data_IF_010909879867
#
_entry.id   IF_010909879867
#
_cell.length_a   1.000
_cell.length_b   1.000
_cell.length_c   1.000
_cell.angle_alpha   90.00
_cell.angle_beta   90.00
_cell.angle_gamma   90.00
#
_symmetry.space_group_name_H-M   'P 1'
#
loop_
_entity.id
_entity.type
_entity.pdbx_description
1 polymer ?
#
# COMPACT_ATOMS: atom_id res chain seq x y z
N UNK A 1 -53.63 -38.00 5.52
CA UNK A 1 -52.35 -37.23 6.29
C UNK A 1 -51.19 -37.03 5.01
N UNK A 2 -51.33 -36.81 4.10
CA UNK A 2 -50.06 -36.49 2.92
C UNK A 2 -49.03 -35.54 3.67
N UNK A 3 -47.76 -36.04 3.92
CA UNK A 3 -46.48 -35.20 3.91
C UNK A 3 -46.02 -34.70 2.77
N UNK A 4 -46.34 -33.50 2.33
CA UNK A 4 -45.78 -32.33 0.89
C UNK A 4 -44.36 -32.62 1.27
N UNK A 5 -43.62 -33.12 0.47
CA UNK A 5 -41.99 -33.09 0.29
C UNK A 5 -41.38 -31.62 -0.57
N UNK A 6 -40.50 -30.76 0.45
CA UNK A 6 -39.99 -29.51 -0.06
C UNK A 6 -39.13 -30.26 -1.33
N UNK A 7 -39.43 -29.16 -2.64
CA UNK A 7 -38.38 -29.50 -3.57
C UNK A 7 -36.55 -29.25 -3.06
N UNK A 8 -35.86 -29.91 -3.00
CA UNK A 8 -34.49 -29.65 -2.84
C UNK A 8 -34.27 -28.89 -3.98
N UNK A 9 -33.85 -27.67 -3.88
CA UNK A 9 -32.90 -26.90 -5.01
C UNK A 9 -31.63 -27.15 -5.11
N UNK A 10 -31.50 -28.02 -6.62
CA UNK A 10 -30.06 -28.44 -7.31
C UNK A 10 -28.79 -27.10 -7.16
N UNK A 11 -27.92 -27.16 -6.00
CA UNK A 11 -26.79 -26.50 -6.17
C UNK A 11 -26.15 -26.78 -7.37
N UNK A 12 -26.62 -27.49 -8.34
CA UNK A 12 -25.48 -27.84 -9.46
C UNK A 12 -25.91 -26.82 -11.15
N UNK A 13 -26.71 -26.31 -10.86
CA UNK A 13 -26.97 -25.12 -12.03
C UNK A 13 -26.25 -23.80 -11.65
N UNK A 14 -25.24 -24.41 -11.84
CA UNK A 14 -23.61 -23.28 -11.90
C UNK A 14 -23.93 -22.38 -12.76
N UNK A 15 -24.68 -21.38 -12.79
CA UNK A 15 -25.03 -20.42 -13.98
C UNK A 15 -23.48 -19.88 -14.48
N UNK A 16 -23.76 -19.77 -15.35
CA UNK A 16 -22.56 -19.22 -16.35
C UNK A 16 -21.93 -18.03 -16.17
N UNK A 17 -20.30 -18.08 -15.83
CA UNK A 17 -19.83 -16.87 -14.87
C UNK A 17 -20.12 -15.90 -16.19
N UNK A 18 -20.99 -14.67 -15.27
CA UNK A 18 -21.82 -13.77 -16.37
C UNK A 18 -20.42 -12.63 -16.56
N UNK A 19 -20.61 -11.86 -18.05
CA UNK A 19 -19.96 -10.61 -18.28
C UNK A 19 -19.80 -9.71 -17.59
N UNK A 20 -18.37 -9.65 -16.91
CA UNK A 20 -18.36 -8.07 -16.09
C UNK A 20 -17.86 -6.99 -17.06
N UNK A 21 -18.03 -5.81 -16.98
CA UNK A 21 -17.66 -4.52 -17.44
C UNK A 21 -16.87 -4.12 -16.40
N UNK A 22 -15.63 -3.36 -16.56
CA UNK A 22 -15.16 -2.23 -15.59
C UNK A 22 -15.23 -1.07 -16.63
N UNK A 23 -15.81 -0.09 -15.51
CA UNK A 23 -16.27 1.51 -15.54
C UNK A 23 -15.30 2.63 -14.77
N UNK A 24 -14.56 3.25 -15.68
CA UNK A 24 -13.43 4.30 -15.20
C UNK A 24 -14.16 5.71 -15.12
N UNK A 25 -13.51 6.17 -13.96
CA UNK A 25 -14.41 7.50 -14.05
C UNK A 25 -15.89 8.39 -13.90
N UNK A 26 -16.60 7.13 -13.37
CA UNK A 26 -17.68 6.88 -12.94
C UNK A 26 -17.74 8.05 -11.75
N UNK A 27 -18.91 8.92 -12.09
CA UNK A 27 -19.02 10.44 -10.99
C UNK A 27 -19.10 9.96 -9.47
N UNK A 28 -18.37 10.55 -9.23
CA UNK A 28 -18.60 10.11 -7.47
C UNK A 28 -19.54 10.46 -6.38
N UNK A 29 -20.06 11.62 -6.98
CA UNK A 29 -21.58 11.92 -6.81
C UNK A 29 -22.55 11.60 -6.68
N UNK A 30 -23.05 10.47 -7.72
CA UNK A 30 -23.59 9.12 -8.31
C UNK A 30 -23.76 8.05 -6.97
N UNK A 31 -25.00 7.88 -6.30
CA UNK A 31 -25.09 6.90 -6.02
C UNK A 31 -25.30 5.45 -6.40
N UNK A 32 -24.80 4.24 -5.40
CA UNK A 32 -24.88 3.33 -5.98
C UNK A 32 -26.26 2.64 -6.69
N UNK A 33 -27.46 3.66 -6.24
CA UNK A 33 -28.35 3.26 -6.67
C UNK A 33 -28.64 4.28 -8.69
N UNK A 34 -28.27 5.17 -8.95
CA UNK A 34 -28.22 5.77 -9.47
C UNK A 34 -27.16 5.20 -10.62
N UNK A 35 -26.04 4.07 -10.32
CA UNK A 35 -25.61 2.69 -10.83
C UNK A 35 -26.40 1.84 -11.49
N UNK A 36 -26.73 1.83 -10.89
CA UNK A 36 -27.66 0.15 -11.28
C UNK A 36 -28.67 0.81 -11.97
N UNK A 37 -29.00 1.72 -12.20
CA UNK A 37 -30.55 2.38 -13.00
C UNK A 37 -30.05 2.70 -14.02
N UNK A 38 -28.76 3.60 -14.39
CA UNK A 38 -27.89 3.56 -15.59
C UNK A 38 -27.80 2.50 -16.45
N UNK A 39 -27.17 1.36 -15.66
CA UNK A 39 -26.60 0.12 -16.20
C UNK A 39 -27.84 -0.75 -16.49
N UNK A 40 -28.97 -0.47 -15.67
CA UNK A 40 -30.10 -1.54 -15.87
C UNK A 40 -31.15 -1.18 -17.39
N UNK A 41 -30.66 -0.13 -18.03
CA UNK A 41 -31.03 0.04 -19.36
C UNK A 41 -30.54 -0.66 -20.42
N UNK A 42 -29.43 -0.91 -19.99
CA UNK A 42 -28.29 -1.91 -21.44
C UNK A 42 -28.65 -3.73 -20.90
N UNK A 43 -29.43 -4.09 -19.86
CA UNK A 43 -29.55 -5.56 -19.58
C UNK A 43 -30.12 -5.73 -17.76
N UNK A 44 -30.52 -6.82 -17.99
CA UNK A 44 -30.64 -7.07 -16.42
C UNK A 44 -29.09 -7.43 -15.63
N UNK A 45 -28.79 -6.81 -14.55
CA UNK A 45 -27.99 -6.67 -14.14
C UNK A 45 -27.39 -7.73 -12.64
N UNK A 46 -27.03 -8.80 -13.24
CA UNK A 46 -26.44 -9.04 -11.92
C UNK A 46 -25.75 -8.68 -10.68
N UNK A 47 -25.17 -7.85 -11.04
CA UNK A 47 -24.02 -7.07 -9.78
C UNK A 47 -23.52 -5.85 -10.38
N UNK A 48 -23.55 -5.15 -9.07
CA UNK A 48 -23.02 -3.91 -9.75
C UNK A 48 -22.30 -3.21 -8.63
N UNK A 49 -21.10 -3.13 -8.46
CA UNK A 49 -20.69 -3.09 -7.27
C UNK A 49 -19.27 -1.59 -7.50
N UNK A 50 -19.70 -0.77 -6.62
CA UNK A 50 -18.57 0.35 -6.76
C UNK A 50 -17.55 0.17 -5.64
N UNK A 51 -16.09 0.64 -6.76
CA UNK A 51 -15.32 0.65 -5.85
C UNK A 51 -15.21 2.05 -4.91
N UNK A 52 -14.97 1.66 -3.60
CA UNK A 52 -14.98 2.54 -2.55
C UNK A 52 -13.35 2.21 -1.80
N UNK A 53 -12.96 3.24 -0.98
CA UNK A 53 -11.50 3.41 -0.38
C UNK A 53 -11.50 2.53 1.11
N UNK A 54 -10.87 2.20 1.66
CA UNK A 54 -10.94 2.03 3.08
C UNK A 54 -11.70 2.97 3.63
N UNK A 55 -11.50 4.04 3.63
CA UNK A 55 -12.49 5.07 3.94
C UNK A 55 -13.98 5.01 4.35
N UNK A 56 -14.34 4.23 3.05
CA UNK A 56 -15.69 4.26 2.31
C UNK A 56 -15.58 5.49 1.02
N UNK A 57 -15.11 6.23 0.75
CA UNK A 57 -15.17 7.03 -0.21
C UNK A 57 -14.80 6.48 -1.47
N UNK A 58 -15.74 7.00 -2.60
CA UNK A 58 -16.03 6.59 -4.14
C UNK A 58 -14.64 6.57 -4.87
N UNK A 59 -13.96 5.73 -5.26
CA UNK A 59 -13.05 6.00 -6.36
C UNK A 59 -12.81 6.29 -7.61
N UNK A 60 -14.61 6.44 -8.00
CA UNK A 60 -14.71 6.61 -9.48
C UNK A 60 -14.28 5.40 -9.99
N UNK A 61 -14.65 4.46 -10.07
CA UNK A 61 -14.17 2.92 -10.23
C UNK A 61 -15.93 2.24 -10.30
N UNK A 62 -16.30 1.42 -11.11
CA UNK A 62 -17.36 0.84 -10.48
C UNK A 62 -17.58 -0.99 -11.59
N UNK A 63 -17.34 -1.99 -11.35
CA UNK A 63 -17.59 -3.27 -11.65
C UNK A 63 -19.23 -3.96 -12.04
N UNK A 64 -19.70 -4.04 -13.00
CA UNK A 64 -20.75 -4.35 -13.73
C UNK A 64 -20.83 -5.83 -13.79
N UNK A 65 -21.95 -6.29 -13.43
CA UNK A 65 -21.77 -7.91 -14.06
C UNK A 65 -23.20 -8.08 -14.81
N UNK A 66 -23.19 -8.63 -15.79
CA UNK A 66 -24.75 -8.93 -16.84
C UNK A 66 -24.63 -10.60 -16.58
N UNK A 67 -25.79 -11.23 -16.31
CA UNK A 67 -26.16 -13.00 -16.15
C UNK A 67 -25.16 -13.22 -18.52
N UNK A 68 -25.99 -12.48 -18.99
CA UNK A 68 -25.41 -12.47 -20.03
C UNK A 68 -25.00 -11.11 -21.22
N UNK A 69 -24.47 -11.75 -22.49
CA UNK A 69 -24.32 -10.23 -22.65
C UNK A 69 -25.18 -9.57 -23.31
N UNK A 70 -25.09 -7.89 -22.82
CA UNK A 70 -26.04 -7.10 -22.88
C UNK A 70 -26.90 -6.95 -24.84
N UNK A 71 -27.90 -6.72 -24.97
CA UNK A 71 -28.41 -6.33 -26.23
C UNK A 71 -27.79 -5.61 -27.22
N UNK A 72 -27.26 -4.41 -26.04
CA UNK A 72 -26.70 -3.10 -26.68
C UNK A 72 -24.87 -3.40 -25.74
N UNK A 73 -24.67 -4.43 -26.18
CA UNK A 73 -23.05 -3.97 -26.02
C UNK A 73 -22.45 -3.06 -26.66
N UNK A 74 -22.91 -2.75 -27.57
CA UNK A 74 -21.98 -1.44 -28.46
C UNK A 74 -22.30 -0.34 -28.18
N UNK A 75 -23.53 -0.30 -27.63
CA UNK A 75 -24.12 1.59 -26.76
C UNK A 75 -23.36 1.08 -25.60
N UNK A 76 -23.34 0.11 -24.87
CA UNK A 76 -22.33 -0.03 -23.70
C UNK A 76 -21.28 0.95 -23.71
N UNK A 77 -20.40 0.02 -24.41
CA UNK A 77 -19.00 0.41 -24.84
C UNK A 77 -18.95 1.59 -25.50
N UNK A 78 -19.56 2.42 -26.07
CA UNK A 78 -19.98 3.62 -26.71
C UNK A 78 -20.20 4.98 -25.49
N UNK A 79 -20.48 4.16 -24.18
CA UNK A 79 -20.88 5.05 -23.15
C UNK A 79 -19.59 6.18 -22.80
N UNK A 80 -19.61 7.15 -22.94
CA UNK A 80 -18.91 8.41 -22.96
C UNK A 80 -19.26 9.07 -21.56
N UNK A 81 -20.15 9.37 -21.50
CA UNK A 81 -21.09 10.32 -20.96
C UNK A 81 -21.95 9.81 -19.81
N UNK A 82 -21.79 10.08 -18.26
CA UNK A 82 -22.62 9.36 -17.37
C UNK A 82 -23.95 10.48 -17.28
N UNK A 83 -25.00 10.70 -17.05
CA UNK A 83 -25.85 11.37 -16.87
C UNK A 83 -25.58 12.02 -15.28
N UNK A 84 -25.77 13.33 -15.12
CA UNK A 84 -25.37 13.83 -13.71
C UNK A 84 -26.89 14.14 -13.06
N UNK A 85 -27.31 14.04 -12.05
CA UNK A 85 -28.28 14.43 -11.68
C UNK A 85 -28.94 15.63 -11.99
N UNK A 86 -27.51 16.73 -12.47
CA UNK A 86 -27.76 18.09 -12.46
C UNK A 86 -28.43 18.48 -13.88
N UNK A 87 -28.53 16.92 -14.54
CA UNK A 87 -28.57 17.19 -16.20
C UNK A 87 -27.83 17.45 -17.07
N UNK A 88 -26.69 18.11 -16.26
CA UNK A 88 -25.04 18.53 -16.74
C UNK A 88 -24.44 17.20 -17.08
N UNK A 89 -23.94 17.47 -18.60
CA UNK A 89 -23.00 15.80 -18.64
C UNK A 89 -21.89 15.99 -17.87
N UNK A 90 -21.46 14.81 -17.11
CA UNK A 90 -20.34 14.69 -16.46
C UNK A 90 -19.12 14.34 -16.82
N UNK A 91 -18.12 14.50 -16.73
CA UNK A 91 -16.80 13.57 -16.93
C UNK A 91 -16.89 12.46 -18.03
N UNK A 92 -15.81 11.99 -18.74
CA UNK A 92 -15.61 10.98 -19.81
C UNK A 92 -15.76 9.87 -18.39
N UNK A 93 -16.85 9.16 -18.79
CA UNK A 93 -16.22 7.50 -18.46
C UNK A 93 -15.83 6.66 -19.45
N UNK A 94 -15.61 5.46 -19.17
CA UNK A 94 -14.72 4.66 -19.61
C UNK A 94 -15.41 3.19 -19.54
N UNK A 95 -16.27 2.29 -20.13
CA UNK A 95 -16.27 1.43 -20.28
C UNK A 95 -15.56 0.29 -20.73
N UNK A 96 -14.97 -0.61 -19.82
CA UNK A 96 -14.60 -1.68 -20.76
C UNK A 96 -14.59 -3.44 -20.59
N UNK A 97 -14.86 -4.02 -21.14
CA UNK A 97 -15.24 -5.19 -21.06
C UNK A 97 -13.80 -6.13 -20.06
N UNK A 98 -14.19 -6.17 -18.77
CA UNK A 98 -13.37 -6.79 -18.32
C UNK A 98 -13.37 -8.57 -18.82
N UNK A 99 -11.80 -8.86 -18.39
CA UNK A 99 -11.51 -10.19 -18.43
C UNK A 99 -11.90 -10.81 -17.58
N UNK A 100 -12.53 -12.14 -17.73
CA UNK A 100 -12.70 -13.30 -16.46
C UNK A 100 -11.46 -13.19 -15.64
N UNK A 101 -11.68 -13.36 -14.39
CA UNK A 101 -10.93 -13.80 -13.68
C UNK A 101 -9.92 -14.84 -14.11
N UNK A 102 -9.23 -14.70 -14.42
CA UNK A 102 -8.35 -16.18 -14.52
C UNK A 102 -8.23 -17.06 -13.04
N UNK A 103 -8.97 -19.03 -13.41
CA UNK A 103 -8.79 -19.45 -12.87
C UNK A 103 -7.43 -19.53 -12.20
N UNK A 104 -7.36 -20.07 -11.16
CA UNK A 104 -6.11 -20.83 -10.24
C UNK A 104 -5.11 -20.82 -10.85
N UNK A 105 -5.31 -22.37 -11.85
CA UNK A 105 -4.17 -22.75 -12.87
C UNK A 105 -3.83 -22.19 -14.08
N UNK A 106 -4.85 -21.30 -14.72
CA UNK A 106 -4.67 -20.37 -15.74
C UNK A 106 -3.77 -19.20 -15.13
N UNK A 107 -3.86 -18.51 -13.88
CA UNK A 107 -2.67 -17.83 -13.34
C UNK A 107 -1.58 -18.79 -13.05
N UNK A 108 -1.45 -19.71 -12.57
CA UNK A 108 0.09 -20.71 -12.96
C UNK A 108 0.40 -20.74 -14.11
N UNK A 109 -0.25 -21.35 -15.00
CA UNK A 109 0.22 -21.58 -16.44
C UNK A 109 0.42 -20.13 -17.10
N UNK A 110 -0.14 -19.62 -16.65
CA UNK A 110 0.83 -17.76 -17.26
C UNK A 110 1.42 -17.48 -16.52
N UNK A 111 2.06 -18.01 -15.55
CA UNK A 111 3.15 -17.45 -14.42
C UNK A 111 4.34 -18.42 -15.25
N UNK A 112 4.00 -19.97 -14.97
CA UNK A 112 5.11 -20.94 -15.78
C UNK A 112 5.47 -20.53 -17.29
N UNK A 113 4.37 -19.55 -18.08
CA UNK A 113 4.84 -19.40 -19.36
C UNK A 113 5.26 -18.14 -19.18
N UNK A 114 5.39 -17.32 -18.28
CA UNK A 114 6.31 -15.75 -18.57
C UNK A 114 7.61 -16.28 -18.02
N UNK A 115 7.92 -17.36 -17.07
CA UNK A 115 8.99 -18.18 -16.79
C UNK A 115 9.68 -18.69 -17.86
N UNK A 116 8.81 -19.50 -18.21
CA UNK A 116 9.69 -20.44 -19.38
C UNK A 116 10.09 -19.15 -20.60
N UNK A 117 9.48 -17.75 -20.53
CA UNK A 117 9.85 -16.66 -21.65
C UNK A 117 11.26 -16.13 -21.05
N UNK A 118 11.52 -15.79 -20.09
CA UNK A 118 12.27 -15.29 -18.63
C UNK A 118 13.53 -16.44 -19.30
N UNK A 119 13.62 -18.12 -19.13
CA UNK A 119 14.15 -18.98 -19.48
C UNK A 119 15.14 -19.01 -20.71
N UNK A 120 14.08 -18.90 -21.62
CA UNK A 120 14.60 -18.44 -23.19
C UNK A 120 15.31 -17.31 -23.09
N UNK A 121 15.02 -16.24 -22.89
CA UNK A 121 15.51 -14.45 -23.27
C UNK A 121 16.99 -14.73 -22.35
N UNK A 122 17.09 -15.55 -20.95
CA UNK A 122 18.41 -15.91 -20.27
C UNK A 122 19.45 -16.97 -21.59
N UNK A 123 18.86 -17.63 -21.93
CA UNK A 123 19.27 -18.30 -23.28
C UNK A 123 20.05 -17.78 -23.74
N UNK A 124 19.14 -17.15 -24.79
CA UNK A 124 19.66 -16.03 -25.94
C UNK A 124 20.51 -15.25 -25.27
N UNK A 125 20.90 -14.56 -24.65
CA UNK A 125 21.78 -13.66 -23.75
C UNK A 125 23.01 -14.27 -23.17
N UNK A 126 22.69 -15.17 -22.41
CA UNK A 126 24.00 -16.36 -22.67
C UNK A 126 24.63 -16.95 -23.61
N UNK A 127 24.00 -16.87 -24.82
CA UNK A 127 24.68 -16.87 -26.34
C UNK A 127 25.56 -15.82 -27.04
N UNK A 128 24.55 -14.43 -26.51
CA UNK A 128 25.58 -13.19 -26.52
C UNK A 128 26.45 -12.90 -26.11
N UNK A 129 26.30 -12.85 -24.97
CA UNK A 129 27.41 -13.14 -23.63
C UNK A 129 28.80 -13.28 -24.41
N UNK A 130 28.92 -14.66 -25.00
CA UNK A 130 30.18 -15.17 -25.55
C UNK A 130 30.72 -14.59 -26.74
N UNK A 131 29.84 -13.63 -27.51
CA UNK A 131 29.70 -12.65 -28.46
C UNK A 131 30.16 -11.03 -28.06
N UNK A 132 29.62 -10.45 -26.59
CA UNK A 132 29.89 -9.29 -26.35
C UNK A 132 30.86 -9.24 -24.67
N UNK A 133 31.44 -9.95 -25.21
CA UNK A 133 32.80 -9.53 -24.15
C UNK A 133 32.36 -9.40 -22.45
N UNK A 134 33.35 -9.26 -21.51
CA UNK A 134 33.35 -9.21 -19.85
C UNK A 134 32.56 -7.47 -19.76
N UNK A 135 32.10 -7.33 -20.46
CA UNK A 135 31.53 -5.44 -20.55
C UNK A 135 30.31 -5.72 -19.63
N UNK A 136 29.46 -6.94 -19.94
CA UNK A 136 27.83 -6.98 -19.43
C UNK A 136 28.51 -7.59 -17.70
N UNK A 137 29.50 -7.83 -17.34
CA UNK A 137 29.24 -8.25 -15.66
C UNK A 137 29.49 -7.60 -14.88
N UNK A 138 29.52 -5.99 -14.95
CA UNK A 138 30.09 -5.26 -13.71
C UNK A 138 28.81 -4.56 -13.54
N UNK A 139 27.26 -5.06 -14.05
CA UNK A 139 26.41 -4.63 -13.45
C UNK A 139 25.08 -5.15 -13.00
N UNK A 140 25.59 -5.77 -12.45
CA UNK A 140 24.68 -7.90 -11.60
C UNK A 140 25.46 -7.06 -10.44
N UNK A 141 24.83 -6.55 -9.33
CA UNK A 141 25.05 -6.80 -7.80
C UNK A 141 25.02 -8.29 -7.21
N UNK A 142 25.83 -8.61 -6.35
CA UNK A 142 26.66 -10.03 -5.80
C UNK A 142 25.03 -10.63 -4.68
N UNK A 143 24.56 -9.51 -4.36
CA UNK A 143 23.68 -9.21 -3.18
C UNK A 143 21.84 -9.56 -3.69
N UNK A 144 21.69 -9.43 -4.65
CA UNK A 144 20.62 -9.12 -5.89
C UNK A 144 19.44 -10.18 -4.78
N UNK A 145 17.81 -9.86 -4.85
CA UNK A 145 17.09 -10.81 -4.04
C UNK A 145 15.96 -10.51 -5.17
N UNK A 146 15.50 -11.49 -5.22
CA UNK A 146 15.11 -13.01 -7.10
C UNK A 146 13.82 -12.15 -7.02
N UNK A 147 12.17 -11.74 -6.22
CA UNK A 147 10.99 -11.89 -6.41
C UNK A 147 10.08 -10.62 -6.86
N UNK A 148 10.83 -9.69 -6.43
CA UNK A 148 9.85 -8.25 -6.62
C UNK A 148 10.96 -6.87 -7.13
N UNK A 149 12.05 -6.88 -6.98
CA UNK A 149 12.93 -6.06 -7.70
C UNK A 149 13.77 -6.52 -9.19
N UNK A 150 13.25 -8.01 -9.42
CA UNK A 150 13.90 -8.28 -10.49
C UNK A 150 12.68 -7.83 -11.69
N UNK A 151 11.67 -7.85 -11.45
CA UNK A 151 10.63 -7.74 -13.12
C UNK A 151 11.42 -6.22 -13.31
N UNK A 152 10.79 -5.43 -11.83
CA UNK A 152 10.97 -3.92 -12.45
C UNK A 152 12.79 -3.20 -12.79
N UNK A 153 13.84 -4.05 -12.32
CA UNK A 153 14.94 -4.05 -12.50
C UNK A 153 15.38 -4.52 -14.49
N UNK A 154 14.80 -5.83 -14.62
CA UNK A 154 14.86 -6.40 -16.17
C UNK A 154 13.80 -5.24 -17.59
N UNK A 155 12.46 -4.60 -17.06
CA UNK A 155 12.22 -3.57 -18.01
C UNK A 155 13.13 -2.40 -18.07
N UNK A 156 13.70 -2.34 -16.71
CA UNK A 156 14.66 -0.94 -17.23
C UNK A 156 15.97 -1.16 -17.85
N UNK A 157 16.07 -2.47 -18.18
CA UNK A 157 17.26 -3.06 -18.96
C UNK A 157 16.85 -3.24 -20.47
N UNK A 158 15.95 -3.72 -20.69
CA UNK A 158 15.12 -3.80 -22.33
C UNK A 158 15.49 -2.51 -22.55
N UNK A 159 14.99 -1.49 -21.94
CA UNK A 159 14.70 0.28 -22.32
C UNK A 159 16.40 0.56 -22.67
N UNK A 160 17.18 0.03 -21.83
CA UNK A 160 18.74 0.74 -21.88
C UNK A 160 19.30 -0.17 -23.10
N UNK A 161 18.65 -0.97 -23.21
CA UNK A 161 19.56 -1.94 -24.15
C UNK A 161 18.80 -1.75 -25.91
N UNK A 162 17.61 -1.02 -25.66
CA UNK A 162 17.09 -0.75 -26.90
C UNK A 162 17.62 0.92 -26.99
N UNK A 163 17.84 1.64 -26.17
CA UNK A 163 18.27 3.12 -26.65
C UNK A 163 19.59 2.75 -26.68
N UNK A 164 20.77 2.09 -25.91
CA UNK A 164 22.12 1.71 -26.60
C UNK A 164 22.20 1.07 -28.46
N UNK A 165 21.59 0.22 -28.63
CA UNK A 165 21.46 -0.13 -30.39
C UNK A 165 20.83 1.19 -30.96
N UNK A 166 20.10 2.00 -30.74
CA UNK A 166 20.06 3.05 -31.09
C UNK A 166 20.93 4.21 -31.34
N UNK A 167 21.53 4.52 -30.59
CA UNK A 167 23.15 5.34 -30.24
C UNK A 167 24.10 4.42 -31.21
N UNK A 168 24.43 3.45 -31.36
CA UNK A 168 25.29 2.36 -31.91
C UNK A 168 24.83 2.66 -33.25
N UNK A 169 23.65 3.05 -33.63
CA UNK A 169 23.21 3.36 -34.93
C UNK A 169 23.80 4.71 -35.56
N UNK A 170 23.58 5.52 -34.43
CA UNK A 170 23.62 7.19 -34.86
C UNK A 170 24.92 7.41 -34.96
N UNK A 171 25.97 6.50 -34.33
CA UNK A 171 27.28 6.99 -34.25
C UNK A 171 27.99 6.50 -36.09
N UNK A 172 28.38 7.34 -36.77
CA UNK A 172 28.81 7.51 -38.08
C UNK A 172 30.69 7.36 -37.50
N UNK A 173 31.23 6.15 -38.28
CA UNK A 173 32.72 5.95 -37.58
C UNK A 173 33.35 6.89 -38.76
N UNK A 174 34.64 7.90 -38.17
CA UNK A 174 35.42 8.84 -38.58
C UNK A 174 36.18 7.97 -39.74
N UNK A 175 36.22 7.37 -40.84
CA UNK A 175 37.45 6.73 -41.24
C UNK A 175 36.79 6.12 -42.76
N UNK A 176 37.73 6.05 -43.71
CA UNK A 176 37.48 6.04 -45.07
C UNK A 176 36.11 5.53 -45.94
N UNK A 177 35.43 6.67 -46.08
CA UNK A 177 34.09 6.01 -46.46
C UNK A 177 33.82 4.92 -47.64
N UNK A 178 34.49 4.26 -48.29
CA UNK A 178 34.20 2.84 -49.40
C UNK A 178 34.33 1.93 -49.03
N UNK A 179 34.47 1.64 -47.62
CA UNK A 179 34.16 -0.31 -47.12
C UNK A 179 32.80 -0.15 -46.31
N UNK A 180 33.16 0.53 -45.54
CA UNK A 180 31.67 1.10 -43.99
C UNK A 180 30.66 0.88 -44.78
N UNK A 181 30.37 1.48 -46.27
CA UNK A 181 29.17 2.18 -46.63
C UNK A 181 28.55 0.75 -47.59
N UNK A 182 29.29 -0.52 -47.91
CA UNK A 182 28.93 -1.60 -48.41
C UNK A 182 28.37 -2.33 -47.29
N UNK A 183 29.01 -2.58 -45.98
CA UNK A 183 28.66 -3.58 -44.81
C UNK A 183 27.81 -2.95 -44.56
N UNK A 184 26.89 -1.28 -44.43
CA UNK A 184 25.88 -0.51 -43.38
C UNK A 184 24.70 -0.94 -45.07
N UNK A 185 25.72 -1.00 -46.28
CA UNK A 185 24.46 -1.00 -47.21
C UNK A 185 23.26 -2.67 -47.24
N UNK A 186 24.54 -3.77 -46.48
CA UNK A 186 24.13 -5.09 -46.72
C UNK A 186 23.25 -5.39 -45.36
N UNK A 187 23.76 -4.65 -44.36
CA UNK A 187 22.58 -4.67 -42.98
C UNK A 187 21.42 -4.11 -43.11
N UNK A 188 21.17 -2.81 -43.90
CA UNK A 188 20.22 -1.92 -43.91
C UNK A 188 18.81 -2.94 -44.76
N UNK A 189 19.58 -3.86 -46.07
CA UNK A 189 18.34 -4.26 -46.87
C UNK A 189 18.30 -5.76 -46.19
N UNK A 190 18.86 -6.28 -45.75
CA UNK A 190 18.66 -7.52 -44.51
C UNK A 190 17.56 -6.97 -43.58
N UNK A 191 17.81 -6.03 -42.90
CA UNK A 191 16.63 -5.66 -42.10
C UNK A 191 15.06 -5.11 -42.65
N UNK A 192 15.58 -4.29 -43.90
CA UNK A 192 14.20 -4.09 -44.55
C UNK A 192 13.63 -5.45 -45.23
N UNK A 193 14.22 -6.28 -45.18
CA UNK A 193 13.82 -7.70 -46.26
C UNK A 193 13.19 -8.46 -44.78
N UNK A 194 13.57 -8.13 -43.70
CA UNK A 194 12.93 -8.82 -42.35
C UNK A 194 11.51 -8.07 -41.79
N UNK A 195 11.81 -6.42 -42.08
CA UNK A 195 10.28 -5.90 -41.70
C UNK A 195 9.02 -5.85 -43.04
N UNK A 196 9.32 -6.14 -44.24
CA UNK A 196 8.52 -6.57 -44.50
C UNK A 196 7.38 -7.75 -45.26
N UNK A 197 8.47 -9.03 -44.36
CA UNK A 197 8.55 -10.36 -44.19
C UNK A 197 7.08 -9.94 -42.91
N UNK A 198 7.46 -9.27 -41.79
CA UNK A 198 6.87 -9.13 -40.63
C UNK A 198 5.32 -8.52 -41.23
N UNK A 199 5.84 -7.31 -42.24
CA UNK A 199 3.92 -6.95 -42.56
C UNK A 199 3.29 -7.96 -42.95
N UNK A 200 3.97 -8.95 -44.04
CA UNK A 200 3.50 -10.06 -44.93
C UNK A 200 2.93 -11.08 -43.77
N UNK A 201 3.68 -11.32 -42.59
CA UNK A 201 2.89 -11.92 -41.58
C UNK A 201 1.63 -11.27 -40.84
N UNK A 202 1.72 -10.07 -40.74
CA UNK A 202 0.64 -9.32 -39.76
C UNK A 202 -0.44 -9.07 -41.03
N UNK A 203 -0.12 -9.24 -42.53
CA UNK A 203 -1.80 -8.93 -43.50
C UNK A 203 -2.35 -10.76 -43.30
N UNK A 204 -1.53 -11.36 -43.33
CA UNK A 204 -1.84 -12.76 -43.13
C UNK A 204 -2.97 -13.16 -42.37
N UNK A 205 -2.64 -12.96 -40.94
CA UNK A 205 -3.21 -13.00 -39.97
C UNK A 205 -4.20 -11.88 -39.87
N UNK A 206 -4.53 -10.98 -40.34
CA UNK A 206 -6.02 -10.53 -40.53
C UNK A 206 -6.82 -10.77 -41.53
N UNK A 207 -6.42 -11.31 -42.47
CA UNK A 207 -7.23 -12.29 -43.46
C UNK A 207 -7.62 -13.69 -43.05
N UNK A 208 -6.48 -14.20 -42.64
CA UNK A 208 -6.88 -15.82 -41.55
C UNK A 208 -8.47 -15.09 -40.51
N UNK A 209 -8.39 -13.71 -39.50
CA UNK A 209 -9.66 -13.80 -38.70
C UNK A 209 -10.50 -13.49 -39.68
N UNK A 210 -10.98 -13.08 -41.12
CA UNK A 210 -12.12 -12.40 -41.08
C UNK A 210 -12.89 -13.58 -41.84
N UNK A 211 -11.64 -14.48 -42.42
CA UNK A 211 -12.40 -15.67 -42.76
C UNK A 211 -12.91 -17.18 -41.95
N UNK A 212 -12.74 -16.31 -40.79
CA UNK A 212 -13.44 -17.03 -39.73
C UNK A 212 -14.77 -16.44 -38.83
N UNK A 213 -15.57 -15.57 -39.85
CA UNK A 213 -16.27 -14.72 -38.89
C UNK A 213 -17.80 -14.71 -39.83
N UNK A 214 -17.49 -15.36 -40.99
CA UNK A 214 -18.36 -15.77 -41.82
C UNK A 214 -19.15 -17.32 -41.88
N UNK A 215 -19.84 -17.59 -40.96
CA UNK A 215 -20.59 -18.88 -40.65
C UNK A 215 -22.43 -18.20 -40.81
N UNK A 216 -23.03 -19.06 -41.57
CA UNK A 216 -24.01 -19.19 -42.67
C UNK A 216 -25.40 -18.28 -41.13
N UNK A 217 -26.32 -17.69 -42.05
CA UNK A 217 -27.45 -17.37 -41.29
C UNK A 217 -28.61 -18.78 -40.29
N UNK A 218 -28.85 -19.28 -40.00
CA UNK A 218 -29.72 -20.13 -39.58
C UNK A 218 -31.43 -18.78 -38.78
N UNK A 219 -32.28 -19.14 -39.94
CA UNK A 219 -33.73 -18.66 -39.16
C UNK A 219 -33.77 -19.46 -38.62
N UNK A 220 -34.20 -18.61 -37.12
CA UNK A 220 -35.07 -19.25 -35.81
C UNK A 220 -36.32 -18.90 -35.39
N UNK A 221 -37.77 -19.47 -35.76
CA UNK A 221 -39.05 -19.32 -35.60
C UNK A 221 -39.23 -18.75 -33.82
N UNK A 222 -40.12 -17.73 -33.93
CA UNK A 222 -40.72 -16.74 -32.87
C UNK A 222 -41.76 -17.86 -32.27
N UNK A 223 -41.84 -18.84 -31.10
CA UNK A 223 -42.81 -18.84 -30.14
C UNK A 223 -43.26 -18.19 -28.70
N UNK A 224 -44.11 -17.71 -28.83
CA UNK A 224 -44.46 -17.08 -27.59
C UNK A 224 -45.40 -17.49 -26.00
N UNK A 225 -45.42 -16.80 -25.05
CA UNK A 225 -46.44 -16.87 -24.00
C UNK A 225 -46.10 -18.36 -22.98
N UNK A 226 -45.99 -17.35 -21.95
CA UNK A 226 -47.07 -17.98 -20.55
C UNK A 226 -46.81 -16.71 -19.35
N UNK A 227 -47.16 -16.00 -19.29
CA UNK A 227 -47.48 -15.53 -17.21
C UNK A 227 -47.54 -16.50 -16.43
N UNK A 228 -46.65 -16.21 -15.15
CA UNK A 228 -46.98 -16.20 -13.77
C UNK A 228 -47.09 -15.14 -12.82
N UNK A 229 -48.25 -14.85 -11.85
CA UNK A 229 -48.05 -13.94 -11.21
C UNK A 229 -47.77 -13.95 -9.75
N UNK A 230 -47.57 -12.59 -9.13
CA UNK A 230 -46.79 -12.29 -7.90
C UNK A 230 -48.13 -13.23 -6.70
N UNK A 231 -47.27 -13.61 -6.02
CA UNK A 231 -47.63 -13.42 -4.36
C UNK A 231 -46.64 -13.04 -3.34
N UNK A 232 -47.12 -12.54 -2.86
CA UNK A 232 -46.67 -11.26 -1.46
C UNK A 232 -46.73 -12.55 -0.04
N UNK A 233 -45.95 -12.46 0.87
CA UNK A 233 -46.00 -12.91 2.13
C UNK A 233 -44.68 -12.25 2.98
N UNK A 234 -45.23 -11.67 4.28
CA UNK A 234 -44.79 -10.74 5.46
C UNK A 234 -44.09 -12.14 6.32
N UNK A 235 -43.06 -11.18 7.26
CA UNK A 235 -42.12 -11.10 8.63
C UNK A 235 -43.28 -12.36 9.21
N UNK A 236 -42.08 -13.12 10.17
CA UNK A 236 -41.79 -13.23 11.57
C UNK A 236 -40.44 -13.80 12.12
N UNK A 237 -40.07 -13.08 13.29
CA UNK A 237 -39.01 -13.03 13.81
C UNK A 237 -39.04 -14.08 15.28
N UNK A 238 -37.65 -14.41 15.36
CA UNK A 238 -37.53 -15.53 16.66
C UNK A 238 -36.44 -16.19 16.86
N UNK A 239 -35.75 -15.97 18.29
CA UNK A 239 -34.63 -16.16 18.66
C UNK A 239 -33.24 -17.73 18.56
N UNK A 240 -32.54 -17.42 18.42
CA UNK A 240 -30.93 -17.73 19.37
C UNK A 240 -31.36 -19.38 19.95
N UNK A 241 -29.88 -20.12 19.37
CA UNK A 241 -29.61 -21.24 20.23
C UNK A 241 -27.99 -20.74 19.95
N UNK A 242 -27.09 -21.09 21.08
CA UNK A 242 -25.60 -21.15 21.25
C UNK A 242 -25.51 -22.54 21.82
N UNK A 243 -24.64 -23.27 21.04
CA UNK A 243 -24.02 -24.72 21.57
C UNK A 243 -23.32 -24.61 21.83
N UNK A 244 -22.88 -25.10 23.37
CA UNK A 244 -21.82 -25.31 24.41
C UNK A 244 -21.45 -27.41 23.97
N UNK A 245 -20.31 -27.42 23.86
CA UNK A 245 -20.08 -28.76 24.41
C UNK A 245 -18.15 -29.36 24.36
N UNK A 246 -17.63 -29.09 25.14
CA UNK A 246 -16.45 -29.39 25.14
C UNK A 246 -15.70 -29.19 26.85
N UNK A 247 -16.38 -29.79 27.67
CA UNK A 247 -15.46 -29.84 28.75
C UNK A 247 -15.62 -31.37 29.55
N UNK A 248 -14.28 -32.08 29.41
CA UNK A 248 -14.18 -33.17 30.32
C UNK A 248 -13.60 -34.47 29.34
N UNK A 249 -11.90 -33.67 29.70
CA UNK A 249 -10.37 -34.87 29.67
C UNK A 249 -9.54 -33.94 29.88
N UNK A 250 -9.43 -34.01 31.14
CA UNK A 250 -7.57 -33.15 31.69
C UNK A 250 -7.58 -32.78 33.09
N UNK A 251 -7.88 -33.87 33.92
CA UNK A 251 -7.37 -33.67 35.30
C UNK A 251 -6.44 -34.99 36.19
N UNK A 252 -5.78 -35.58 35.65
CA UNK A 252 -5.21 -36.73 36.11
C UNK A 252 -3.60 -36.37 36.00
N UNK A 253 -2.97 -35.39 35.25
CA UNK A 253 -1.53 -34.82 35.17
C UNK A 253 -0.83 -33.33 36.13
N UNK A 254 -1.88 -32.89 37.21
CA UNK A 254 -1.42 -31.93 37.83
C UNK A 254 -0.47 -31.92 39.12
N UNK A 255 -0.62 -33.18 39.70
CA UNK A 255 -0.39 -33.95 41.19
C UNK A 255 1.42 -33.85 41.16
N UNK A 256 2.00 -34.10 40.12
CA UNK A 256 3.47 -34.51 40.60
C UNK A 256 4.47 -33.39 39.71
N UNK A 257 4.14 -32.94 39.16
CA UNK A 257 4.98 -31.48 38.70
C UNK A 257 4.98 -29.73 39.77
N UNK A 258 4.06 -29.83 40.62
CA UNK A 258 3.74 -28.71 41.56
C UNK A 258 5.11 -28.80 42.85
N UNK A 259 5.23 -30.07 43.20
CA UNK A 259 6.47 -30.59 44.40
C UNK A 259 7.62 -29.71 44.32
N UNK A 260 8.26 -29.79 43.17
CA UNK A 260 9.40 -29.61 42.63
C UNK A 260 9.34 -27.93 42.37
N UNK A 261 8.26 -27.18 41.79
CA UNK A 261 8.32 -25.67 41.44
C UNK A 261 8.55 -25.07 42.51
N UNK A 262 7.77 -25.23 43.67
CA UNK A 262 7.78 -24.67 44.75
C UNK A 262 9.42 -24.24 45.30
N UNK A 263 10.22 -24.73 45.30
CA UNK A 263 11.87 -24.43 46.13
C UNK A 263 12.35 -23.34 44.64
N UNK A 264 12.36 -24.05 43.63
CA UNK A 264 12.71 -23.34 42.16
C UNK A 264 12.08 -21.83 42.40
N UNK A 265 10.62 -21.73 42.79
CA UNK A 265 10.31 -20.03 42.98
C UNK A 265 11.13 -18.92 44.31
N UNK A 266 11.25 -19.89 45.37
CA UNK A 266 11.93 -19.62 46.22
C UNK A 266 13.45 -18.90 45.79
N UNK A 267 14.24 -19.90 45.46
CA UNK A 267 15.44 -19.04 44.49
C UNK A 267 15.15 -18.18 43.48
N UNK A 268 14.68 -17.70 42.77
CA UNK A 268 14.12 -16.79 41.76
C UNK A 268 13.77 -15.96 42.52
N UNK A 269 12.83 -15.97 43.71
CA UNK A 269 12.08 -14.58 44.81
C UNK A 269 13.41 -13.65 45.13
N UNK A 270 14.77 -14.20 45.59
CA UNK A 270 15.80 -13.84 46.27
C UNK A 270 16.53 -12.98 44.93
N UNK A 271 16.56 -13.64 43.49
CA UNK A 271 17.57 -12.92 42.66
C UNK A 271 16.55 -11.88 42.20
N UNK A 272 15.13 -11.87 42.26
CA UNK A 272 14.03 -11.34 41.09
C UNK A 272 13.87 -9.62 41.80
N UNK A 273 13.96 -9.80 42.93
CA UNK A 273 14.09 -8.42 44.30
C UNK A 273 15.09 -7.24 43.73
N UNK A 274 16.51 -7.79 43.66
CA UNK A 274 17.71 -6.76 43.40
C UNK A 274 17.49 -6.64 42.02
N UNK A 275 17.34 -7.60 41.37
CA UNK A 275 16.83 -7.28 39.86
C UNK A 275 15.80 -5.98 39.33
N UNK A 276 14.76 -6.19 39.77
CA UNK A 276 13.89 -5.52 40.01
C UNK A 276 14.14 -3.89 40.50
N UNK A 277 15.25 -3.63 40.81
CA UNK A 277 15.32 -2.51 41.52
C UNK A 277 16.45 -1.77 40.33
N UNK A 278 16.90 -2.74 39.63
CA UNK A 278 17.69 -2.62 38.56
C UNK A 278 17.08 -1.96 36.85
N UNK A 279 15.75 -2.44 36.88
CA UNK A 279 15.13 -2.63 35.68
C UNK A 279 14.02 -0.78 35.62
N UNK A 280 14.84 0.15 35.37
CA UNK A 280 14.22 1.48 35.25
C UNK A 280 13.43 1.69 33.43
N UNK A 281 14.22 0.77 32.76
CA UNK A 281 13.66 0.95 31.12
C UNK A 281 13.58 -0.77 30.80
N UNK A 282 12.73 -0.47 29.72
CA UNK A 282 12.50 -1.50 29.01
C UNK A 282 12.08 -1.33 27.53
N UNK A 283 12.78 -2.31 26.89
CA UNK A 283 13.04 -2.16 25.35
C UNK A 283 12.07 -3.84 24.94
N UNK A 284 11.25 -2.77 24.14
CA UNK A 284 10.07 -4.93 23.61
C UNK A 284 10.57 -5.28 22.89
N UNK A 285 11.21 -6.09 22.97
CA UNK A 285 11.41 -6.92 21.37
C UNK A 285 10.31 -8.47 21.63
N UNK A 286 9.44 -8.41 21.40
CA UNK A 286 8.74 -9.13 21.16
C UNK A 286 6.81 -9.32 21.74
N UNK A 287 6.12 -10.36 21.80
CA UNK A 287 5.14 -10.35 22.34
C UNK A 287 5.15 -10.08 23.50
N UNK A 288 4.14 -8.90 24.02
CA UNK A 288 4.18 -8.74 25.44
C UNK A 288 3.80 -9.56 26.26
N UNK A 289 4.33 -10.04 27.52
CA UNK A 289 3.80 -11.42 28.92
C UNK A 289 3.75 -10.40 30.10
N UNK A 290 3.09 -10.16 30.57
CA UNK A 290 2.85 -9.32 31.62
C UNK A 290 3.06 -10.31 32.57
N UNK A 291 4.55 -10.27 33.11
CA UNK A 291 5.21 -10.72 34.13
C UNK A 291 5.56 -9.77 35.61
N UNK A 292 5.17 -8.55 35.47
CA UNK A 292 6.04 -7.90 36.21
C UNK A 292 5.22 -6.94 36.96
N UNK A 293 5.58 -7.03 38.32
CA UNK A 293 4.24 -6.58 39.12
C UNK A 293 4.43 -4.60 39.23
N UNK A 294 5.92 -4.08 38.92
CA UNK A 294 6.05 -3.13 38.62
C UNK A 294 5.72 -2.21 37.32
N UNK A 295 4.90 -0.97 36.88
CA UNK A 295 4.88 -0.40 35.91
C UNK A 295 6.43 0.38 34.87
N UNK A 296 6.62 0.10 33.97
CA UNK A 296 7.89 0.65 33.45
C UNK A 296 7.59 2.00 33.50
N UNK A 297 8.74 2.78 33.98
CA UNK A 297 9.09 4.47 33.21
C UNK A 297 9.57 4.71 32.47
N UNK A 298 10.00 4.01 31.42
CA UNK A 298 10.40 4.12 30.35
C UNK A 298 10.05 2.97 29.35
N UNK A 299 9.41 2.92 27.78
CA UNK A 299 9.15 2.04 27.38
C UNK A 299 9.53 2.90 25.87
N UNK A 300 10.47 1.87 25.24
CA UNK A 300 10.79 1.89 23.86
C UNK A 300 10.13 0.80 23.04
N UNK A 301 9.23 1.29 21.52
CA UNK A 301 8.61 0.00 21.06
C UNK A 301 9.13 0.35 19.84
N UNK A 302 9.21 -0.64 19.37
CA UNK A 302 10.28 -1.09 18.04
C UNK A 302 9.05 -1.99 17.06
N UNK A 303 9.45 -1.39 15.67
CA UNK A 303 8.03 -2.20 15.06
C UNK A 303 9.05 -3.44 14.54
N UNK A 304 8.47 -5.32 13.70
CA UNK A 304 6.86 -4.85 13.42
C UNK A 304 5.83 -5.08 14.04
N UNK A 305 6.10 -5.46 15.85
CA UNK A 305 5.71 -5.68 16.92
C UNK A 305 4.25 -4.87 17.27
N UNK A 306 4.23 -3.60 16.84
CA UNK A 306 3.45 -2.32 17.51
C UNK A 306 2.32 -2.34 16.76
N UNK A 307 1.43 -2.96 17.36
CA UNK A 307 0.13 -2.76 16.88
C UNK A 307 -0.99 -1.38 17.41
N UNK A 308 -2.17 -0.70 17.30
CA UNK A 308 -2.46 -0.22 18.21
C UNK A 308 -2.75 -0.81 19.64
N UNK A 309 -3.60 -1.73 19.33
CA UNK A 309 -3.96 -2.26 20.68
C UNK A 309 -2.71 -2.52 21.69
N UNK A 310 -1.27 -2.64 21.40
CA UNK A 310 -0.29 -3.01 22.26
C UNK A 310 0.03 -1.30 22.82
N UNK A 311 -0.15 -0.42 22.11
CA UNK A 311 0.32 0.87 22.42
C UNK A 311 -1.04 1.22 23.42
N UNK A 312 -2.16 0.93 22.84
CA UNK A 312 -3.41 1.40 23.63
C UNK A 312 -3.05 0.54 24.83
N UNK A 313 -2.66 -1.01 25.39
CA UNK A 313 -2.30 -1.32 26.03
C UNK A 313 -1.48 -1.01 27.48
N UNK A 314 -0.43 -0.43 27.08
CA UNK A 314 0.57 -0.15 27.21
C UNK A 314 0.33 1.23 27.89
N UNK A 315 -0.08 2.22 27.35
CA UNK A 315 -0.53 3.52 27.77
C UNK A 315 -1.50 3.19 29.21
N UNK A 316 -2.88 2.11 28.86
CA UNK A 316 -3.88 2.16 29.58
C UNK A 316 -2.94 1.73 31.23
N UNK A 317 -1.73 0.78 30.85
CA UNK A 317 -1.24 -0.15 32.19
C UNK A 317 -0.10 0.67 32.72
N UNK A 318 0.35 1.41 32.20
CA UNK A 318 1.44 2.37 32.19
C UNK A 318 1.10 4.01 32.91
N UNK A 319 0.62 3.89 33.83
CA UNK A 319 -0.34 5.51 33.98
C UNK A 319 1.09 5.87 34.31
N UNK A 320 1.90 5.70 34.99
CA UNK A 320 3.41 6.64 35.75
C UNK A 320 4.53 6.41 34.37
N UNK A 321 4.31 6.14 33.00
CA UNK A 321 4.89 6.44 32.02
C UNK A 321 5.62 7.86 31.69
N UNK A 322 6.94 8.08 32.04
CA UNK A 322 7.74 9.28 32.16
C UNK A 322 8.38 9.50 30.58
N UNK A 323 8.23 8.16 29.83
CA UNK A 323 9.44 8.26 28.77
C UNK A 323 8.52 7.18 27.94
N UNK A 324 7.80 7.79 26.26
CA UNK A 324 7.84 6.75 25.54
C UNK A 324 8.59 7.43 24.23
N UNK A 325 9.12 6.32 23.07
CA UNK A 325 9.89 6.19 22.32
C UNK A 325 9.18 5.42 21.33
N UNK A 326 8.88 5.97 19.98
CA UNK A 326 8.08 5.06 19.02
C UNK A 326 9.03 5.10 18.22
N UNK A 327 10.55 4.30 17.85
CA UNK A 327 10.74 4.33 16.71
C UNK A 327 10.61 3.30 15.41
N UNK A 328 10.98 4.14 14.27
CA UNK A 328 10.94 2.70 13.40
C UNK A 328 9.17 2.87 12.63
N UNK A 329 9.22 2.44 11.33
CA UNK A 329 8.29 2.02 10.85
C UNK A 329 6.76 1.94 11.00
N UNK A 330 6.23 2.35 11.88
CA UNK A 330 4.71 2.36 12.37
C UNK A 330 3.85 2.74 11.19
N UNK A 331 2.71 1.98 11.11
CA UNK A 331 1.65 2.58 10.28
C UNK A 331 0.34 3.29 11.67
N UNK A 332 1.07 4.32 12.69
CA UNK A 332 0.14 4.28 13.53
C UNK A 332 -0.09 5.88 13.82
N UNK A 333 0.01 6.59 12.76
CA UNK A 333 -0.53 8.34 13.16
C UNK A 333 -1.98 8.38 13.31
N UNK A 334 -2.32 7.96 13.08
CA UNK A 334 -4.25 8.75 12.86
C UNK A 334 -4.57 7.62 14.74
N UNK A 335 -3.84 6.73 14.81
CA UNK A 335 -4.20 5.97 16.10
C UNK A 335 -3.45 6.80 17.40
N UNK A 336 -2.43 6.43 16.86
CA UNK A 336 -1.44 7.15 18.24
C UNK A 336 -2.22 9.03 18.88
N UNK A 337 -2.52 9.77 18.23
CA UNK A 337 -3.35 10.85 18.38
C UNK A 337 -4.31 10.11 19.09
N UNK A 338 -5.08 9.41 18.80
CA UNK A 338 -6.32 9.32 18.90
C UNK A 338 -6.00 8.78 20.56
N UNK A 339 -5.04 7.60 20.71
CA UNK A 339 -4.88 6.97 21.63
C UNK A 339 -4.41 7.85 22.67
N UNK A 340 -3.34 9.15 22.33
CA UNK A 340 -2.34 9.94 23.48
C UNK A 340 -4.15 10.48 24.17
N UNK A 341 -4.58 11.42 23.29
CA UNK A 341 -5.80 12.15 23.46
C UNK A 341 -6.95 11.87 24.29
N UNK A 342 -7.51 10.57 24.30
CA UNK A 342 -8.68 9.92 24.49
C UNK A 342 -7.71 9.51 26.37
N UNK A 343 -6.52 9.31 26.54
CA UNK A 343 -6.12 9.63 27.98
C UNK A 343 -4.71 10.39 27.83
N UNK A 344 -5.08 11.43 28.77
CA UNK A 344 -3.79 12.19 28.83
C UNK A 344 -3.06 12.05 30.01
N UNK A 345 -1.94 11.45 29.10
CA UNK A 345 -0.74 11.35 30.03
C UNK A 345 0.00 12.17 30.28
N UNK A 346 -0.63 12.61 31.93
CA UNK A 346 -0.33 14.03 32.81
C UNK A 346 1.65 13.50 33.15
N UNK A 347 1.69 12.28 33.69
CA UNK A 347 3.42 11.80 33.89
C UNK A 347 4.41 12.09 32.96
N UNK A 348 3.93 11.88 30.97
CA UNK A 348 5.14 12.02 30.53
C UNK A 348 5.68 13.15 30.24
N UNK A 349 7.09 12.97 30.43
CA UNK A 349 7.95 14.39 30.01
C UNK A 349 8.80 13.88 29.09
N UNK A 350 8.68 12.72 28.68
CA UNK A 350 10.09 12.74 27.11
C UNK A 350 9.04 11.75 26.62
N UNK A 351 9.08 12.25 24.69
CA UNK A 351 8.11 11.43 24.18
C UNK A 351 8.92 12.04 22.50
N UNK A 352 9.38 10.72 21.89
CA UNK A 352 9.84 10.45 21.05
C UNK A 352 9.13 9.94 19.95
N UNK A 353 9.21 10.42 18.72
CA UNK A 353 8.11 9.54 17.35
C UNK A 353 9.30 9.77 15.95
N UNK A 354 9.30 8.68 15.98
CA UNK A 354 10.51 8.09 15.05
C UNK A 354 9.82 8.07 13.82
N UNK A 355 10.49 7.60 12.57
CA UNK A 355 10.11 7.87 11.04
C UNK A 355 9.23 6.54 10.47
N UNK A 356 7.70 7.47 10.46
CA UNK A 356 7.33 6.87 9.38
C UNK A 356 7.40 6.67 8.31
N UNK A 357 8.39 5.80 7.47
CA UNK A 357 8.60 5.29 6.88
C UNK A 357 8.80 6.37 5.41
N UNK A 358 9.63 6.98 4.46
CA UNK A 358 9.62 7.97 3.51
C UNK A 358 8.88 7.50 2.11
N UNK A 359 8.47 6.09 2.20
CA UNK A 359 7.47 5.57 1.29
C UNK A 359 5.97 5.38 1.29
N UNK A 360 5.57 6.27 2.90
CA UNK A 360 4.42 6.17 3.23
C UNK A 360 4.21 8.18 3.66
N UNK A 361 4.47 8.98 2.66
CA UNK A 361 3.93 10.35 2.69
C UNK A 361 2.63 10.70 2.94
N UNK A 362 1.89 9.94 3.39
CA UNK A 362 0.49 10.37 3.74
C UNK A 362 -0.39 9.93 4.45
N UNK A 363 0.96 8.92 5.66
CA UNK A 363 0.58 8.53 6.80
C UNK A 363 1.30 9.27 8.04
N UNK A 364 1.84 10.83 7.95
CA UNK A 364 1.87 11.96 9.05
C UNK A 364 0.85 12.07 10.18
N UNK A 365 1.30 12.28 11.15
CA UNK A 365 0.76 12.58 12.33
C UNK A 365 0.56 14.46 12.07
N UNK A 366 -1.02 14.39 11.77
CA UNK A 366 -1.56 15.36 11.13
C UNK A 366 -1.16 16.94 12.27
N UNK A 367 -0.92 18.01 11.56
CA UNK A 367 -0.85 19.23 12.51
C UNK A 367 -1.91 19.13 13.85
N UNK A 368 -3.25 18.76 13.49
CA UNK A 368 -4.08 18.78 14.32
C UNK A 368 -3.31 17.73 15.55
N UNK A 369 -3.24 16.58 15.02
CA UNK A 369 -3.09 14.96 16.31
C UNK A 369 -1.67 15.81 16.73
N UNK A 370 -0.49 16.74 16.25
CA UNK A 370 0.82 16.91 17.16
C UNK A 370 0.01 17.79 18.06
N UNK A 371 -0.88 18.81 17.69
CA UNK A 371 -1.62 19.68 18.63
C UNK A 371 -2.38 19.38 19.43
N UNK A 372 -3.35 18.45 19.19
CA UNK A 372 -3.63 17.49 20.71
C UNK A 372 -2.86 16.78 21.66
N UNK A 373 -1.84 16.36 20.62
CA UNK A 373 -1.05 15.64 22.09
C UNK A 373 -0.32 16.77 22.54
N UNK A 374 -0.46 17.91 22.25
CA UNK A 374 -0.07 19.26 23.00
C UNK A 374 -0.79 19.28 24.06
N UNK A 375 -1.61 19.19 23.87
CA UNK A 375 -3.04 19.56 24.50
C UNK A 375 -3.24 18.64 26.03
N UNK A 376 -3.01 17.43 25.75
CA UNK A 376 -3.04 16.39 26.11
C UNK A 376 -1.75 15.46 27.34
N UNK A 377 -0.71 16.15 26.58
CA UNK A 377 0.55 16.06 27.78
C UNK A 377 0.85 17.17 28.07
N UNK A 378 0.58 18.13 29.16
CA UNK A 378 0.51 19.05 29.46
C UNK A 378 2.05 19.41 30.55
N UNK A 379 2.88 18.44 30.94
CA UNK A 379 3.97 17.77 31.56
C UNK A 379 5.39 17.90 30.50
N UNK A 380 5.22 17.90 28.99
CA UNK A 380 5.92 17.46 28.50
C UNK A 380 7.42 18.09 27.80
N UNK A 381 8.19 17.84 28.59
CA UNK A 381 9.69 18.40 28.56
C UNK A 381 10.34 18.07 27.57
N UNK A 382 10.12 17.19 26.53
CA UNK A 382 11.36 16.83 25.87
C UNK A 382 10.59 16.19 24.48
N UNK A 383 10.73 16.83 23.33
CA UNK A 383 9.87 16.41 22.14
C UNK A 383 10.74 16.19 21.20
N UNK A 384 11.21 15.19 20.47
CA UNK A 384 11.72 14.48 19.31
C UNK A 384 10.84 13.99 17.62
N UNK A 385 11.12 14.60 16.95
CA UNK A 385 10.17 14.14 15.53
C UNK A 385 11.22 14.01 14.65
N UNK A 386 10.61 12.74 13.82
CA UNK A 386 11.35 12.26 12.60
C UNK A 386 10.37 12.41 11.27
N UNK A 387 9.37 13.68 11.37
CA UNK A 387 9.18 14.15 10.13
C UNK A 387 8.77 15.21 10.18
N UNK A 388 8.22 15.70 8.47
CA UNK A 388 8.17 17.32 8.65
C UNK A 388 7.14 17.96 9.01
N UNK A 389 7.29 18.76 9.89
CA UNK A 389 6.18 19.84 10.50
C UNK A 389 6.29 21.19 9.98
N UNK A 390 4.82 21.82 8.94
CA UNK A 390 5.08 23.10 9.05
C UNK A 390 4.99 24.22 10.29
N UNK A 391 5.80 25.19 9.70
CA UNK A 391 6.55 26.44 10.26
C UNK A 391 5.14 26.74 11.42
N UNK A 392 3.59 26.80 10.74
CA UNK A 392 2.36 27.02 11.78
C UNK A 392 2.24 26.22 12.75
N UNK A 393 2.62 24.86 12.42
CA UNK A 393 2.27 23.89 13.31
C UNK A 393 3.08 23.99 14.51
N UNK A 394 4.47 23.99 14.43
CA UNK A 394 5.29 24.21 15.44
C UNK A 394 5.33 25.44 16.21
N UNK A 395 5.07 26.38 15.97
CA UNK A 395 4.64 27.39 16.87
C UNK A 395 3.76 27.56 17.55
N UNK A 396 2.18 27.02 17.17
CA UNK A 396 1.45 26.51 17.45
C UNK A 396 1.58 25.39 18.71
N UNK A 397 2.09 23.99 18.41
CA UNK A 397 3.00 23.36 19.04
C UNK A 397 3.59 23.39 20.41
N UNK A 398 4.47 24.50 20.18
CA UNK A 398 5.12 25.03 21.32
C UNK A 398 3.94 26.04 22.28
N UNK A 399 3.32 26.55 21.52
CA UNK A 399 2.23 27.68 22.38
C UNK A 399 1.45 26.58 23.41
N UNK A 400 1.31 25.33 23.10
CA UNK A 400 0.67 24.89 23.90
C UNK A 400 1.22 23.71 24.97
N UNK A 401 2.66 23.42 24.47
CA UNK A 401 3.46 23.05 25.12
C UNK A 401 5.01 23.75 26.05
N UNK A 402 3.90 24.39 26.91
CA UNK A 402 4.67 25.69 28.13
C UNK A 402 5.86 25.12 28.75
N UNK A 403 5.59 23.42 29.01
CA UNK A 403 6.72 23.04 30.13
C UNK A 403 7.86 22.41 29.04
N UNK A 404 7.90 22.70 27.41
CA UNK A 404 8.83 22.34 26.38
C UNK A 404 9.86 22.53 26.97
N UNK A 405 11.34 22.23 27.11
CA UNK A 405 12.88 22.52 27.32
C UNK A 405 13.41 21.91 26.44
N UNK A 406 13.33 21.00 25.36
CA UNK A 406 14.01 20.43 24.39
C UNK A 406 13.07 19.70 23.35
N UNK A 407 13.22 20.47 22.08
CA UNK A 407 12.61 19.90 21.20
C UNK A 407 14.25 19.73 20.09
N UNK A 408 13.70 18.20 19.49
CA UNK A 408 14.53 18.12 18.26
C UNK A 408 13.50 17.80 17.07
N UNK A 409 14.12 18.38 16.05
CA UNK A 409 13.08 17.98 14.64
C UNK A 409 14.34 17.34 13.44
N UNK A 410 13.97 16.11 12.92
CA UNK A 410 14.61 15.78 11.81
C UNK A 410 13.76 16.12 10.83
N UNK A 411 14.44 16.90 9.72
CA UNK A 411 13.62 17.44 9.11
C UNK A 411 14.39 16.12 7.21
N UNK A 412 13.47 16.19 6.78
CA UNK A 412 13.99 15.23 6.00
C UNK A 412 14.30 15.98 4.31
N UNK A 413 14.28 17.31 4.43
CA UNK A 413 14.24 17.77 3.09
C UNK A 413 14.59 19.63 3.96
N UNK A 414 15.48 20.01 2.77
CA UNK A 414 16.01 21.43 3.00
C UNK A 414 15.33 22.29 3.16
N UNK A 415 14.40 22.64 3.79
CA UNK A 415 13.40 24.14 3.88
C UNK A 415 13.88 24.93 5.24
N UNK A 416 13.87 26.42 4.37
CA UNK A 416 14.26 27.18 5.48
C UNK A 416 13.16 27.72 6.37
N UNK A 417 13.73 27.19 7.62
CA UNK A 417 12.56 27.16 8.55
C UNK A 417 12.59 28.33 9.16
N UNK A 418 11.36 29.32 9.51
CA UNK A 418 11.72 30.68 10.04
C UNK A 418 11.03 30.41 11.55
N UNK A 419 12.08 29.56 12.26
CA UNK A 419 10.51 29.40 13.88
C UNK A 419 10.74 30.71 14.26
N UNK A 420 9.72 31.11 14.37
CA UNK A 420 9.39 32.58 15.35
C UNK A 420 9.31 31.77 16.80
N UNK A 421 9.81 31.81 17.76
CA UNK A 421 9.66 31.62 18.96
C UNK A 421 9.03 32.21 19.65
N UNK A 422 7.95 32.29 20.47
CA UNK A 422 7.48 32.93 21.53
C UNK A 422 8.35 32.94 22.73
N UNK A 423 8.24 34.28 23.55
CA UNK A 423 8.91 33.83 24.79
C UNK A 423 8.96 32.79 25.80
N UNK A 424 9.48 31.59 24.99
CA UNK A 424 9.56 30.42 25.96
C UNK A 424 10.60 29.92 26.34
N UNK A 425 10.80 28.85 27.80
CA UNK A 425 11.77 28.33 28.29
C UNK A 425 12.21 27.46 27.40
N UNK A 426 12.80 27.35 26.04
CA UNK A 426 13.10 26.30 25.34
C UNK A 426 14.93 26.32 25.85
N UNK A 427 15.24 25.39 26.64
CA UNK A 427 16.86 25.39 27.13
C UNK A 427 17.61 24.80 25.54
N UNK A 428 16.63 23.99 24.82
CA UNK A 428 17.32 23.31 23.48
C UNK A 428 16.54 23.34 22.67
N UNK A 429 16.90 23.38 20.88
CA UNK A 429 16.35 23.33 19.73
C UNK A 429 17.87 22.37 18.91
N UNK A 430 17.32 21.73 18.59
CA UNK A 430 17.81 20.99 17.60
C UNK A 430 17.74 20.53 16.11
N UNK A 431 18.28 20.90 15.16
CA UNK A 431 17.72 20.88 13.69
C UNK A 431 18.30 19.65 13.62
N UNK A 432 18.12 18.84 12.85
CA UNK A 432 19.26 17.90 12.43
C UNK A 432 18.29 17.67 10.87
N UNK A 433 19.37 17.75 10.00
CA UNK A 433 18.71 17.73 8.54
C UNK A 433 19.54 15.96 8.36
N UNK A 434 18.25 15.41 7.75
CA UNK A 434 18.52 14.00 7.63
C UNK A 434 19.52 13.68 6.00
N UNK A 435 21.02 14.08 6.37
CA UNK A 435 21.38 13.97 4.64
C UNK A 435 21.13 12.62 3.86
N UNK A 436 20.72 12.82 2.76
CA UNK A 436 19.74 11.70 2.04
C UNK A 436 20.60 10.68 1.49
N UNK A 437 21.53 10.18 2.09
CA UNK A 437 22.46 8.84 1.60
C UNK A 437 22.21 8.01 0.96
N UNK A 438 21.39 8.12 -0.22
CA UNK A 438 21.51 7.20 -1.31
C UNK A 438 20.46 7.56 -2.68
N UNK A 439 21.59 7.37 -3.69
CA UNK A 439 20.83 6.87 -4.72
C UNK A 439 19.80 8.09 -5.63
N UNK A 440 20.22 9.56 -5.65
CA UNK A 440 20.26 10.42 -6.63
C UNK A 440 21.46 11.62 -6.94
N UNK A 441 22.28 10.62 -7.60
CA UNK A 441 23.33 11.87 -8.18
C UNK A 441 22.07 12.70 -9.67
N UNK A 442 21.62 13.51 -8.90
CA UNK A 442 20.75 14.57 -9.82
C UNK A 442 21.89 15.71 -9.49
N UNK A 443 22.77 16.51 -10.34
CA UNK A 443 23.06 17.66 -10.03
C UNK A 443 22.56 18.74 -9.53
N UNK A 444 22.94 18.84 -8.26
CA UNK A 444 23.25 20.25 -7.44
C UNK A 444 24.58 20.80 -6.76
N UNK A 445 24.57 22.27 -6.96
CA UNK A 445 25.61 22.58 -6.67
C UNK A 445 26.05 21.86 -5.57
N UNK A 446 27.98 21.26 -4.86
CA UNK A 446 28.23 21.84 -3.37
C UNK A 446 28.09 23.25 -3.34
N UNK A 447 27.53 23.39 -2.05
CA UNK A 447 27.30 24.46 -1.63
C UNK A 447 26.81 25.53 -1.34
N UNK A 448 25.63 24.95 -1.06
CA UNK A 448 24.23 25.51 0.13
C UNK A 448 24.04 25.92 0.86
N UNK A 449 24.72 27.64 1.53
CA UNK A 449 24.31 28.19 2.40
C UNK A 449 23.12 27.78 3.06
N UNK A 450 23.36 27.75 4.32
CA UNK A 450 22.55 27.37 5.71
C UNK A 450 22.14 28.44 6.47
N UNK A 451 21.13 29.00 6.61
CA UNK A 451 20.38 29.94 7.78
C UNK A 451 19.49 29.70 8.68
N UNK A 452 20.01 29.52 9.67
CA UNK A 452 19.14 29.11 10.94
C UNK A 452 19.03 30.66 11.29
N UNK A 453 18.19 31.37 11.05
CA UNK A 453 17.46 32.60 11.67
C UNK A 453 17.26 32.45 12.78
N UNK A 454 18.20 32.38 14.08
CA UNK A 454 17.39 32.56 15.60
C UNK A 454 17.21 33.81 15.72
N UNK A 455 15.91 33.73 16.78
CA UNK A 455 15.52 35.45 16.83
C UNK A 455 16.27 36.10 18.29
N UNK A 456 16.53 37.81 17.93
CA UNK A 456 17.56 38.04 18.63
C UNK A 456 17.38 37.98 20.43
N UNK A 457 16.01 37.63 20.66
CA UNK A 457 15.16 37.10 22.06
C UNK A 457 16.37 35.64 22.85
N UNK A 458 17.55 35.00 22.28
CA UNK A 458 18.10 33.62 23.20
C UNK A 458 19.32 33.65 22.97
N UNK A 459 20.31 34.36 23.91
CA UNK A 459 21.77 33.85 23.72
C UNK A 459 22.29 32.62 23.87
N UNK A 460 21.83 31.97 24.51
CA UNK A 460 22.21 30.72 24.46
C UNK A 460 21.84 29.99 23.60
N UNK A 461 20.78 30.47 22.59
CA UNK A 461 20.97 29.33 21.26
C UNK A 461 21.67 29.61 20.30
N UNK A 462 21.86 31.43 20.57
CA UNK A 462 23.07 32.11 19.66
C UNK A 462 24.35 30.98 19.32
N UNK A 463 24.87 31.29 20.99
CA UNK A 463 26.30 30.35 20.99
C UNK A 463 26.52 29.00 20.16
N UNK A 464 25.01 28.31 20.03
CA UNK A 464 25.54 26.95 19.82
C UNK A 464 24.80 26.89 18.19
N UNK A 465 24.40 27.76 17.77
CA UNK A 465 24.13 27.99 16.06
C UNK A 465 25.22 28.70 15.15
N UNK A 466 25.63 29.96 16.04
CA UNK A 466 27.07 30.47 15.20
C UNK A 466 28.34 28.96 15.58
#
# INVERSE_FOLDING_TARGET
MATASSPSVDASALKDPGVIYFVRYFNYRLSHYDAVQFFARFGTLSRCDMVRKPRGEKVGFLFVEFPEVPQEESALLKVRKVPTADGKSSSRCFVRRGKRKKTPEQIEAAREKKCQQRLRFRKKLKINKRRLGNFLVRFIPADFNEDDEEEEFWERMDDRVWAMDEQEANEVPLGDPTAANKKARKKKRGRHKHYLERQRIAEAKKQAQTDVDEEPEVSENVVEVADVELVSGEDVFGPLFVDQSLHCMFSHLDFISQIRFREVCRFTRLIHDDLLKSLRSVKLHGPWVPLCPVPPREVSLLPPTVTPGVLEKVVERCPALKSLSLTGNMRLPFYFTNILTRKPMSHLTHLQIGALNEAYHRSFITTHGLLDIARSCRNLESLVLYFDIGEKAVTKFLELAQNLRNLELYLPYMYQVNLKFPAMKLETVSLMLRDGGRDTEARYPRHIPFFVRVSKNFPSLRKNAE
#
